data_IF_881174247870
#
_entry.id   IF_881174247870
#
_cell.length_a   1.000
_cell.length_b   1.000
_cell.length_c   1.000
_cell.angle_alpha   90.00
_cell.angle_beta   90.00
_cell.angle_gamma   90.00
#
_symmetry.space_group_name_H-M   'P 1'
#
loop_
_entity.id
_entity.type
_entity.pdbx_description
1 polymer ?
#
# COMPACT_ATOMS: atom_id res chain seq x y z
N UNK A 1 -22.21 9.86 22.77
CA UNK A 1 -21.03 10.82 23.04
C UNK A 1 -19.99 11.08 21.87
N UNK A 2 -20.43 12.29 21.26
CA UNK A 2 -20.03 12.75 20.13
C UNK A 2 -18.31 13.50 20.51
N UNK A 3 -17.95 13.32 21.86
CA UNK A 3 -16.35 13.21 22.51
C UNK A 3 -15.75 12.54 22.44
N UNK A 4 -16.05 11.14 21.78
CA UNK A 4 -15.73 9.75 21.09
C UNK A 4 -15.55 9.35 19.95
N UNK A 5 -15.84 10.39 19.34
CA UNK A 5 -15.73 10.32 17.85
C UNK A 5 -14.21 10.68 17.59
N UNK A 6 -13.42 9.34 17.97
CA UNK A 6 -12.14 9.41 16.94
C UNK A 6 -12.25 9.13 15.63
N UNK A 7 -11.09 9.94 14.68
CA UNK A 7 -10.99 9.86 13.46
C UNK A 7 -10.85 8.18 13.26
N UNK A 8 -12.30 7.57 12.71
CA UNK A 8 -12.51 5.70 12.30
C UNK A 8 -11.57 5.73 11.28
N UNK A 9 -11.16 6.65 10.26
CA UNK A 9 -10.29 6.24 9.35
C UNK A 9 -9.77 7.40 8.78
N UNK A 10 -8.22 6.74 8.48
CA UNK A 10 -7.31 7.61 8.30
C UNK A 10 -6.47 6.96 6.93
N UNK A 11 -6.33 8.51 6.46
CA UNK A 11 -5.50 7.90 5.10
C UNK A 11 -3.75 7.65 5.93
N UNK A 12 -3.68 6.59 6.28
CA UNK A 12 -2.21 5.99 7.64
C UNK A 12 -1.54 4.73 6.48
N UNK A 13 -1.40 4.50 5.01
CA UNK A 13 -1.01 3.66 4.85
C UNK A 13 -0.02 3.28 5.15
N UNK A 14 1.64 3.96 5.63
CA UNK A 14 2.47 4.13 6.17
C UNK A 14 2.70 3.95 7.42
N UNK A 15 1.15 3.98 8.39
CA UNK A 15 1.21 4.23 9.74
C UNK A 15 -0.01 3.29 10.01
N UNK A 16 -0.14 2.35 9.06
CA UNK A 16 -1.22 1.52 9.70
C UNK A 16 -1.51 0.55 11.03
N UNK A 17 -0.43 0.38 11.25
CA UNK A 17 0.07 -0.19 12.83
C UNK A 17 -0.62 0.79 13.65
N UNK A 18 0.47 1.90 13.46
CA UNK A 18 -0.17 3.11 14.60
C UNK A 18 -1.38 3.53 14.39
N UNK A 19 -1.82 3.76 13.70
CA UNK A 19 -3.32 4.18 13.16
C UNK A 19 -4.53 3.17 14.22
N UNK A 20 -3.72 1.89 13.69
CA UNK A 20 -4.94 0.87 14.81
C UNK A 20 -5.05 0.75 15.91
N UNK A 21 -3.67 1.15 16.72
CA UNK A 21 -2.72 1.12 17.93
C UNK A 21 -3.37 2.04 18.66
N UNK A 22 -3.67 3.07 17.77
CA UNK A 22 -4.17 4.41 18.55
C UNK A 22 -5.60 4.48 18.72
N UNK A 23 -6.68 3.45 18.35
CA UNK A 23 -7.85 3.37 18.20
C UNK A 23 -8.62 3.93 16.80
N UNK A 24 -8.29 3.84 15.80
CA UNK A 24 -8.64 4.06 14.16
C UNK A 24 -9.22 3.05 13.78
N UNK A 25 -10.53 2.94 13.95
CA UNK A 25 -11.20 1.94 13.36
C UNK A 25 -10.91 1.42 11.80
N UNK A 26 -10.59 2.10 11.49
CA UNK A 26 -9.88 1.67 9.74
C UNK A 26 -8.99 2.57 9.04
N UNK A 27 -8.30 2.15 7.80
CA UNK A 27 -7.19 2.49 7.45
C UNK A 27 -8.20 2.88 5.74
N UNK A 28 -7.51 4.04 4.85
CA UNK A 28 -7.95 4.28 3.65
C UNK A 28 -6.99 4.73 3.07
N UNK A 29 -6.37 4.02 1.94
CA UNK A 29 -5.24 4.55 0.88
C UNK A 29 -5.43 4.18 -0.37
N UNK A 30 -4.63 4.92 -0.97
CA UNK A 30 -4.87 4.40 -2.47
C UNK A 30 -4.03 3.03 -2.43
N UNK A 31 -2.38 2.97 -2.29
CA UNK A 31 -2.04 1.99 -2.27
C UNK A 31 -2.84 0.32 -1.95
N UNK A 32 -3.71 0.71 -1.09
CA UNK A 32 -4.44 -0.47 -0.62
C UNK A 32 -5.14 -1.59 -2.09
N UNK A 33 -5.30 -0.87 -2.72
CA UNK A 33 -5.94 -1.86 -4.38
C UNK A 33 -4.44 -2.37 -5.41
N UNK A 34 -3.62 -1.82 -4.78
CA UNK A 34 -2.16 -2.84 -5.50
C UNK A 34 -2.12 -4.07 -4.61
N UNK A 35 -2.19 -4.10 -2.88
CA UNK A 35 -2.02 -4.99 -2.25
C UNK A 35 -2.75 -5.28 -0.61
N UNK A 36 -3.83 -5.26 -1.13
CA UNK A 36 -4.81 -5.18 -0.05
C UNK A 36 -4.71 -6.77 0.42
N UNK A 37 -4.03 -7.88 0.40
CA UNK A 37 -3.77 -8.81 0.81
C UNK A 37 -2.88 -8.12 2.17
N UNK A 38 -1.90 -7.41 1.70
CA UNK A 38 -0.74 -7.09 3.24
C UNK A 38 -1.59 -6.78 3.95
N UNK A 39 -2.17 -5.43 3.81
CA UNK A 39 -3.03 -4.61 4.98
C UNK A 39 -4.29 -5.71 5.45
N UNK A 40 -4.65 -6.30 4.78
CA UNK A 40 -5.39 -7.31 5.64
C UNK A 40 -4.65 -8.50 6.26
N UNK A 41 -3.49 -9.12 6.06
CA UNK A 41 -2.82 -9.79 7.34
C UNK A 41 -2.38 -8.87 8.31
N UNK A 42 -2.09 -7.58 7.88
CA UNK A 42 -1.46 -6.44 8.87
C UNK A 42 -2.89 -6.32 9.93
N UNK A 43 -4.06 -6.16 9.57
CA UNK A 43 -4.96 -5.42 10.16
C UNK A 43 -5.21 -7.03 11.35
N UNK A 44 -4.86 -8.53 10.53
CA UNK A 44 -5.25 -9.53 11.25
C UNK A 44 -3.86 -9.92 12.38
N UNK A 45 -2.77 -9.40 12.25
CA UNK A 45 -1.24 -9.45 13.16
C UNK A 45 -1.71 -8.46 14.41
N UNK A 46 -2.29 -7.06 14.41
CA UNK A 46 -2.79 -6.54 15.22
C UNK A 46 -3.65 -6.77 15.88
N UNK A 47 -5.00 -7.55 15.00
CA UNK A 47 -5.79 -8.40 16.45
C UNK A 47 -5.36 -8.95 16.78
N UNK A 48 -4.68 -10.21 16.30
CA UNK A 48 -3.99 -11.38 16.97
C UNK A 48 -2.76 -10.64 18.19
N UNK A 49 -2.87 -9.36 18.30
CA UNK A 49 -1.35 -8.73 18.96
C UNK A 49 -0.25 -9.38 18.56
N UNK A 50 -0.37 -9.45 17.63
CA UNK A 50 1.21 -10.25 16.81
C UNK A 50 2.16 -8.75 16.48
N UNK A 51 2.58 -8.35 17.47
CA UNK A 51 2.96 -6.87 17.12
C UNK A 51 4.37 -6.84 16.88
N UNK A 52 5.33 -7.36 16.89
CA UNK A 52 6.79 -7.42 16.37
C UNK A 52 6.82 -7.92 14.91
N UNK A 53 6.01 -8.88 14.50
CA UNK A 53 5.22 -9.35 13.27
C UNK A 53 4.72 -8.51 12.22
N UNK A 54 3.53 -7.56 13.36
CA UNK A 54 2.59 -6.24 12.48
C UNK A 54 3.79 -5.21 12.10
N UNK A 55 4.85 -5.11 12.96
CA UNK A 55 5.48 -3.97 12.80
C UNK A 55 6.67 -4.09 11.27
N UNK A 56 7.50 -5.52 11.24
CA UNK A 56 8.05 -6.10 10.31
C UNK A 56 6.90 -6.13 9.03
N UNK A 57 6.20 -6.32 9.01
CA UNK A 57 4.91 -6.36 7.92
C UNK A 57 4.42 -4.58 6.95
N UNK A 58 4.76 -3.63 8.52
CA UNK A 58 4.75 -2.47 8.33
C UNK A 58 5.86 -1.47 7.80
N UNK A 59 6.75 -2.14 7.97
CA UNK A 59 8.13 -1.74 7.59
C UNK A 59 8.02 -2.09 5.72
N UNK A 60 7.94 -3.33 5.68
CA UNK A 60 7.74 -3.96 4.14
C UNK A 60 6.86 -3.37 3.44
N UNK A 61 5.77 -2.80 3.91
CA UNK A 61 4.58 -1.98 2.72
C UNK A 61 5.04 -0.52 3.01
N UNK A 62 5.98 -0.14 4.30
CA UNK A 62 6.83 0.99 3.83
C UNK A 62 7.65 1.70 2.71
N UNK A 63 8.30 -0.01 2.55
CA UNK A 63 9.36 0.11 1.39
C UNK A 63 8.92 -0.35 0.27
N UNK A 64 7.64 -0.53 -0.16
CA UNK A 64 6.77 -0.59 -1.09
C UNK A 64 6.43 0.46 -1.25
N UNK A 65 5.98 1.16 -0.19
CA UNK A 65 5.17 2.95 -0.74
C UNK A 65 6.23 3.38 -0.54
N UNK A 66 7.66 3.41 -0.36
CA UNK A 66 8.33 4.34 -0.76
C UNK A 66 9.07 3.96 -2.52
N UNK A 67 9.51 2.48 -2.74
CA UNK A 67 9.10 2.41 -4.41
C UNK A 67 8.37 3.31 -5.26
N UNK A 68 6.89 2.58 -5.11
CA UNK A 68 5.59 3.29 -5.61
C UNK A 68 5.61 4.73 -6.02
N UNK A 69 6.38 5.56 -4.60
CA UNK A 69 6.68 7.26 -5.10
C UNK A 69 8.14 7.61 -5.33
N UNK A 70 8.61 6.58 -6.10
CA UNK A 70 9.82 6.74 -6.38
C UNK A 70 10.33 7.10 -7.90
N UNK A 71 9.13 6.82 -8.63
CA UNK A 71 9.08 7.24 -10.14
C UNK A 71 8.55 9.03 -10.28
N UNK A 72 9.03 9.25 -11.39
CA UNK A 72 8.84 10.30 -12.28
C UNK A 72 7.00 10.56 -12.26
N UNK A 73 6.77 9.33 -12.74
CA UNK A 73 5.41 9.32 -13.06
C UNK A 73 4.44 9.59 -11.23
N UNK A 74 3.23 10.04 -11.73
CA UNK A 74 1.88 10.19 -10.94
C UNK A 74 2.18 8.25 -10.13
N UNK A 75 2.05 8.17 -8.93
CA UNK A 75 1.77 6.99 -7.80
C UNK A 75 0.72 6.14 -8.27
N UNK A 76 -0.32 6.67 -8.62
CA UNK A 76 -1.46 6.15 -9.03
C UNK A 76 -1.30 5.40 -10.53
N UNK A 77 -0.35 6.16 -11.41
CA UNK A 77 0.19 5.63 -12.80
C UNK A 77 0.85 4.43 -12.06
N UNK A 78 1.51 4.19 -11.40
CA UNK A 78 2.79 3.37 -11.17
C UNK A 78 1.61 2.43 -10.57
N UNK A 79 0.88 2.34 -9.37
CA UNK A 79 -0.11 1.25 -9.39
C UNK A 79 -0.90 0.59 -10.07
N UNK A 80 -1.39 1.36 -11.31
CA UNK A 80 -2.00 0.59 -12.56
C UNK A 80 -1.07 -0.30 -13.41
N UNK A 81 -0.17 0.43 -13.52
CA UNK A 81 1.09 -0.35 -13.92
C UNK A 81 1.76 -1.86 -13.37
N UNK A 82 1.69 -1.33 -11.91
CA UNK A 82 1.78 -3.18 -11.26
C UNK A 82 0.17 -3.86 -10.62
N UNK A 83 -0.38 -3.46 -11.35
CA UNK A 83 -1.61 -4.18 -11.26
C UNK A 83 -1.88 -4.70 -12.45
N UNK A 84 -1.26 -4.29 -13.58
CA UNK A 84 -0.85 -4.85 -15.02
C UNK A 84 -0.40 -5.96 -15.06
N UNK A 85 1.00 -6.33 -13.91
CA UNK A 85 1.95 -6.76 -14.27
C UNK A 85 1.44 -8.16 -13.49
N UNK A 86 1.02 -8.05 -12.25
CA UNK A 86 0.77 -8.75 -11.09
C UNK A 86 -0.45 -9.55 -11.40
N UNK A 87 -1.55 -8.69 -12.04
CA UNK A 87 -3.06 -9.27 -11.93
C UNK A 87 -3.42 -9.29 -13.52
N UNK A 88 -3.13 -8.97 -14.34
CA UNK A 88 -3.18 -8.65 -15.40
C UNK A 88 -4.32 -7.84 -15.58
N UNK A 89 -4.38 -7.00 -15.24
CA UNK A 89 -5.65 -5.83 -15.54
C UNK A 89 -5.24 -4.64 -15.91
N UNK A 90 -5.51 -4.40 -17.40
CA UNK A 90 -5.31 -3.74 -18.41
C UNK A 90 -5.95 -2.52 -17.95
N UNK A 91 -5.96 -1.32 -16.85
CA UNK A 91 -6.37 -0.40 -16.88
C UNK A 91 -6.89 1.18 -17.13
N UNK A 92 -5.31 1.39 -17.97
CA UNK A 92 -5.04 2.23 -18.77
C UNK A 92 -4.17 3.37 -17.88
N UNK A 93 -4.21 4.61 -18.22
CA UNK A 93 -2.73 5.48 -17.70
C UNK A 93 -3.86 6.32 -16.90
N UNK A 94 -3.36 7.22 -16.02
CA UNK A 94 -4.05 8.56 -15.26
C UNK A 94 -4.75 9.66 -16.34
N UNK A 95 -5.49 10.36 -15.81
CA UNK A 95 -6.09 11.61 -16.72
C UNK A 95 -5.55 13.07 -16.14
N UNK A 96 -4.85 13.84 -17.10
CA UNK A 96 -4.80 14.51 -16.87
C UNK A 96 -5.28 15.49 -15.67
N UNK A 97 -4.84 16.18 -14.56
CA UNK A 97 -3.16 16.89 -14.82
C UNK A 97 -1.97 15.79 -14.25
N UNK A 98 -2.50 14.64 -13.68
CA UNK A 98 -2.03 13.53 -13.62
C UNK A 98 -0.55 13.22 -14.17
N UNK A 99 0.84 13.05 -14.24
CA UNK A 99 1.68 12.56 -14.97
C UNK A 99 1.37 10.57 -14.92
N UNK A 100 1.43 10.54 -16.62
CA UNK A 100 1.19 9.14 -16.86
C UNK A 100 2.85 8.52 -17.00
N UNK A 101 3.21 6.96 -16.08
CA UNK A 101 4.16 7.00 -16.01
C UNK A 101 4.91 6.58 -17.37
N UNK A 102 6.60 7.30 -17.25
CA UNK A 102 7.43 7.53 -18.37
C UNK A 102 8.01 6.35 -18.86
N UNK A 103 8.51 5.95 -19.99
CA UNK A 103 9.53 4.67 -20.13
C UNK A 103 10.93 4.74 -19.08
N UNK A 104 11.58 5.88 -18.51
CA UNK A 104 12.57 5.38 -17.55
C UNK A 104 11.79 5.18 -16.02
N UNK A 105 10.59 5.24 -15.97
CA UNK A 105 9.82 4.46 -14.63
C UNK A 105 9.58 2.91 -14.81
N UNK A 106 9.81 2.48 -16.06
CA UNK A 106 9.31 0.68 -16.16
C UNK A 106 10.19 -0.03 -15.08
N UNK A 107 11.24 -0.14 -14.97
CA UNK A 107 12.14 -0.15 -14.02
C UNK A 107 11.63 -0.47 -12.57
N UNK A 108 11.27 1.19 -12.61
CA UNK A 108 10.57 0.83 -10.77
C UNK A 108 9.46 0.27 -11.13
N UNK A 109 8.51 0.16 -11.89
CA UNK A 109 7.59 -0.25 -12.16
C UNK A 109 7.31 -2.33 -11.83
N UNK A 110 8.29 -2.43 -12.62
CA UNK A 110 8.69 -3.87 -12.32
C UNK A 110 9.05 -4.44 -10.85
N UNK A 111 10.27 -3.46 -10.38
CA UNK A 111 10.85 -3.59 -8.97
C UNK A 111 9.79 -3.39 -7.90
N UNK A 112 8.48 -2.58 -7.78
CA UNK A 112 7.67 -2.77 -7.12
C UNK A 112 6.38 -3.82 -7.32
N UNK A 113 6.10 -4.30 -8.32
CA UNK A 113 5.11 -5.32 -8.56
C UNK A 113 6.07 -6.50 -7.78
N UNK A 114 7.38 -6.93 -7.82
CA UNK A 114 8.07 -7.97 -7.89
C UNK A 114 8.44 -7.64 -5.86
N UNK A 115 8.53 -6.70 -5.83
CA UNK A 115 8.89 -6.58 -4.32
C UNK A 115 7.32 -6.53 -3.32
N UNK A 116 6.14 -6.60 -4.04
CA UNK A 116 4.83 -6.92 -3.31
C UNK A 116 4.69 -8.34 -3.45
N UNK A 117 5.11 -9.01 -4.50
CA UNK A 117 5.24 -10.63 -5.14
C UNK A 117 5.95 -10.89 -3.76
N UNK A 118 6.70 -10.40 -2.89
CA UNK A 118 8.23 -10.95 -2.56
C UNK A 118 7.54 -10.96 -1.08
N UNK A 119 7.19 -10.11 -0.48
CA UNK A 119 6.14 -9.64 0.76
C UNK A 119 5.27 -10.19 1.02
N UNK A 120 4.34 -10.99 -0.41
CA UNK A 120 3.34 -11.65 0.11
C UNK A 120 3.52 -12.91 0.40
N UNK A 121 4.88 -13.64 -0.31
CA UNK A 121 5.59 -14.72 0.00
C UNK A 121 5.93 -15.19 1.57
N UNK A 122 6.57 -13.78 1.15
CA UNK A 122 7.30 -13.79 3.31
C UNK A 122 5.91 -14.02 4.33
N UNK A 123 4.83 -12.66 4.14
CA UNK A 123 3.90 -13.13 5.02
C UNK A 123 3.07 -13.39 5.21
N UNK A 124 2.50 -13.95 4.03
CA UNK A 124 0.97 -15.05 3.70
C UNK A 124 1.19 -16.29 3.09
#
# INVERSE_FOLDING_TARGET
>A
LTAYRRQRQMCIRDRFLGGRLMGAAAGIGGTYGAMPELFLKLNQLIANKELERAKELQYAINAIIGKLTSARGNMYAVIKGVLEINEGLTIGSVRSPLTPVQESDRPIVEEAAQLIRQTKEQFL
#
